data_IF_862837459092
#
_entry.id   IF_862837459092
#
_cell.length_a   1.000
_cell.length_b   1.000
_cell.length_c   1.000
_cell.angle_alpha   90.00
_cell.angle_beta   90.00
_cell.angle_gamma   90.00
#
_symmetry.space_group_name_H-M   'P 1'
#
loop_
_entity.id
_entity.type
_entity.pdbx_description
1 polymer ?
#
# COMPACT_ATOMS: atom_id res chain seq x y z
N UNK A 1 -12.87 7.92 -3.65
CA UNK A 1 -10.94 7.59 -3.13
C UNK A 1 -10.73 9.24 -3.39
N UNK A 2 -10.78 9.62 -4.30
CA UNK A 2 -9.98 10.63 -5.10
C UNK A 2 -9.56 12.26 -4.05
N UNK A 3 -11.15 12.50 -3.06
CA UNK A 3 -10.50 13.56 -1.93
C UNK A 3 -9.97 12.52 -0.81
N UNK A 4 -9.68 11.42 -0.46
CA UNK A 4 -9.37 11.04 0.49
C UNK A 4 -7.74 11.05 0.17
N UNK A 5 -7.19 10.72 -0.85
CA UNK A 5 -5.88 10.31 -1.88
C UNK A 5 -5.12 11.97 -1.89
N UNK A 6 -5.91 13.27 -1.90
CA UNK A 6 -5.35 14.09 -1.74
C UNK A 6 -5.36 15.17 -0.59
N UNK A 7 -6.33 14.60 0.23
CA UNK A 7 -7.00 15.49 1.62
C UNK A 7 -5.39 14.62 2.43
N UNK A 8 -5.59 13.69 2.64
CA UNK A 8 -4.59 12.77 4.19
C UNK A 8 -2.81 12.80 3.64
N UNK A 9 -2.77 12.94 2.64
CA UNK A 9 -1.68 13.27 2.98
C UNK A 9 -0.95 14.54 3.00
N UNK A 10 -1.85 15.52 2.60
CA UNK A 10 -1.21 16.86 3.09
C UNK A 10 -1.56 17.40 4.38
N UNK A 11 -2.34 16.16 5.13
CA UNK A 11 -2.97 16.33 6.29
C UNK A 11 -1.76 15.91 7.16
N UNK A 12 -0.84 15.03 6.83
CA UNK A 12 0.48 13.72 7.21
C UNK A 12 -0.86 12.98 8.06
N UNK A 13 -1.85 12.63 7.74
CA UNK A 13 -2.91 11.55 8.22
C UNK A 13 -2.71 10.15 7.66
N UNK A 14 -2.14 9.83 6.74
CA UNK A 14 -1.82 8.86 5.65
C UNK A 14 -1.34 7.39 7.16
N UNK A 15 -0.26 8.13 7.95
CA UNK A 15 0.02 7.15 8.61
C UNK A 15 -0.87 6.50 9.80
N UNK A 16 -1.72 7.80 10.26
CA UNK A 16 -2.85 7.35 11.40
C UNK A 16 -3.89 6.15 10.72
N UNK A 17 -4.14 7.01 9.36
CA UNK A 17 -5.01 5.59 8.32
C UNK A 17 -4.14 4.04 8.66
N UNK A 18 -3.39 4.66 8.15
CA UNK A 18 -2.84 3.01 7.95
C UNK A 18 -2.90 1.78 9.35
N UNK A 19 -2.48 2.84 10.53
CA UNK A 19 -2.28 1.77 11.57
C UNK A 19 -4.08 1.90 12.77
N UNK A 20 -4.87 2.33 12.47
CA UNK A 20 -6.09 2.63 12.41
C UNK A 20 -6.44 1.15 11.57
N UNK A 21 -6.54 1.39 10.15
CA UNK A 21 -7.29 0.29 9.64
C UNK A 21 -6.60 -1.18 9.39
N UNK A 22 -5.43 -1.16 9.98
CA UNK A 22 -4.61 -2.41 10.48
C UNK A 22 -4.98 -3.07 11.77
N UNK A 23 -6.12 -2.25 12.78
CA UNK A 23 -5.77 -1.96 13.74
C UNK A 23 -7.06 -2.77 14.10
N UNK A 24 -8.19 -2.07 13.57
CA UNK A 24 -9.61 -2.29 13.05
C UNK A 24 -10.06 -3.74 12.26
N UNK A 25 -9.19 -3.86 11.26
CA UNK A 25 -9.46 -4.70 10.27
C UNK A 25 -10.37 -6.27 10.13
N UNK A 26 -9.64 -6.54 11.57
CA UNK A 26 -10.29 -7.82 11.53
C UNK A 26 -11.75 -7.76 11.78
N UNK A 27 -12.05 -7.03 13.00
CA UNK A 27 -13.41 -6.88 13.43
C UNK A 27 -14.56 -6.11 11.99
N UNK A 28 -13.87 -5.32 11.32
CA UNK A 28 -14.56 -5.13 10.20
C UNK A 28 -14.70 -6.51 9.08
N UNK A 29 -14.03 -6.98 8.99
CA UNK A 29 -13.91 -8.49 8.19
C UNK A 29 -15.32 -9.58 8.64
N UNK A 30 -14.85 -9.26 10.03
CA UNK A 30 -15.99 -10.36 11.11
C UNK A 30 -17.60 -9.96 10.74
N UNK A 31 -17.82 -8.36 10.76
CA UNK A 31 -19.03 -7.61 11.02
C UNK A 31 -19.59 -8.15 8.70
N UNK A 32 -18.68 -7.81 8.13
CA UNK A 32 -19.07 -7.75 6.86
C UNK A 32 -19.26 -8.99 5.99
N UNK A 33 -18.41 -10.17 6.04
CA UNK A 33 -18.69 -11.26 6.40
C UNK A 33 -20.11 -11.92 6.89
N UNK A 34 -20.42 -11.84 7.94
CA UNK A 34 -21.82 -12.16 8.73
C UNK A 34 -23.13 -11.65 8.55
N UNK A 35 -22.48 -9.83 7.43
CA UNK A 35 -24.18 -9.86 6.66
C UNK A 35 -24.57 -10.25 5.88
N UNK A 36 -25.62 -10.48 5.77
CA UNK A 36 -26.41 -11.30 4.57
C UNK A 36 -25.81 -9.91 2.95
N UNK A 37 -26.23 -10.68 1.96
CA UNK A 37 -25.94 -9.95 1.01
C UNK A 37 -27.34 -9.24 0.37
N UNK A 38 -27.50 -8.50 1.46
CA UNK A 38 -28.55 -7.65 0.76
C UNK A 38 -27.85 -5.65 -0.20
N UNK A 39 -28.17 -5.41 -1.30
CA UNK A 39 -28.07 -4.62 -2.16
C UNK A 39 -27.63 -3.57 -1.61
N UNK A 40 -28.08 -3.31 -0.64
CA UNK A 40 -27.06 -2.23 0.01
C UNK A 40 -26.04 -2.37 1.01
N UNK A 41 -25.53 -3.67 1.57
CA UNK A 41 -24.78 -4.02 1.99
C UNK A 41 -23.44 -4.40 1.18
N UNK A 42 -23.85 -4.56 -0.29
CA UNK A 42 -22.78 -4.53 -1.25
C UNK A 42 -21.64 -3.60 -1.47
N UNK A 43 -22.82 -1.91 -1.72
CA UNK A 43 -21.99 -1.16 -2.03
C UNK A 43 -21.16 -0.53 -0.85
N UNK A 44 -21.45 -1.08 0.28
CA UNK A 44 -20.57 -0.52 1.32
C UNK A 44 -19.28 -2.00 1.02
N UNK A 45 -19.81 -3.32 0.90
CA UNK A 45 -18.73 -4.10 0.54
C UNK A 45 -17.19 -3.65 -0.55
N UNK A 46 -17.79 -3.28 -1.28
CA UNK A 46 -17.31 -2.47 -2.50
C UNK A 46 -16.19 -1.55 -2.07
N UNK A 47 -17.15 -0.57 -1.33
CA UNK A 47 -16.36 0.89 -0.82
C UNK A 47 -15.03 0.06 0.16
N UNK A 48 -15.34 -0.73 1.10
CA UNK A 48 -14.28 -0.81 1.50
C UNK A 48 -13.33 -1.68 1.35
N UNK A 49 -13.20 -2.16 0.05
CA UNK A 49 -12.48 -2.93 -0.73
C UNK A 49 -11.23 -1.62 -1.40
N UNK A 50 -11.70 -0.57 -1.97
CA UNK A 50 -11.70 0.40 -2.49
C UNK A 50 -10.44 1.34 -0.93
N UNK A 51 -11.26 1.42 -0.12
CA UNK A 51 -10.71 2.05 1.01
C UNK A 51 -9.45 1.14 1.39
N UNK A 52 -9.44 -0.19 1.23
CA UNK A 52 -8.70 -1.08 1.95
C UNK A 52 -7.16 -1.17 0.73
N UNK A 53 -7.27 -0.73 -0.73
CA UNK A 53 -6.80 -1.27 -1.99
C UNK A 53 -6.02 0.28 -1.31
N UNK A 54 -6.33 1.23 -1.63
CA UNK A 54 -5.61 2.64 -0.72
C UNK A 54 -4.55 2.31 0.07
N UNK A 55 -4.85 1.54 1.72
CA UNK A 55 -4.30 1.60 2.52
C UNK A 55 -2.90 0.21 1.75
N UNK A 56 -3.24 -0.59 1.62
CA UNK A 56 -2.04 -1.52 0.42
C UNK A 56 -1.16 -0.73 -0.65
N UNK A 57 -1.51 0.35 -1.06
CA UNK A 57 -1.05 0.90 -2.32
C UNK A 57 0.32 1.99 -1.58
N UNK A 58 -0.45 2.73 -0.54
CA UNK A 58 0.43 3.58 0.47
C UNK A 58 1.12 2.80 1.20
N UNK A 59 1.05 1.47 1.71
CA UNK A 59 2.14 0.97 2.12
C UNK A 59 2.96 -0.19 1.25
N UNK A 60 2.59 -0.58 -0.06
CA UNK A 60 3.33 -1.04 -0.77
C UNK A 60 4.34 -0.24 -1.32
N UNK A 61 4.30 1.05 -1.53
CA UNK A 61 5.24 2.25 -2.51
C UNK A 61 5.97 2.45 -1.27
N UNK A 62 5.78 2.38 0.18
CA UNK A 62 6.37 2.43 0.72
C UNK A 62 6.46 4.22 1.27
N UNK A 63 5.13 4.83 0.86
CA UNK A 63 4.93 6.30 1.54
C UNK A 63 4.58 5.96 3.04
N UNK A 64 3.91 5.08 3.56
CA UNK A 64 3.74 4.62 5.05
C UNK A 64 4.84 3.73 5.44
N UNK A 65 5.80 3.69 6.10
CA UNK A 65 6.59 2.53 6.53
C UNK A 65 6.21 2.01 7.39
N UNK A 66 5.86 0.44 7.19
CA UNK A 66 5.27 -0.43 8.58
C UNK A 66 6.48 -1.42 7.98
N UNK A 67 6.50 -2.26 9.64
CA UNK A 67 6.97 -3.73 9.73
C UNK A 67 6.61 -4.40 8.49
N UNK A 68 7.41 -5.25 7.62
CA UNK A 68 7.16 -6.15 6.97
C UNK A 68 6.11 -7.65 7.50
N UNK A 69 6.58 -7.58 8.24
CA UNK A 69 5.33 -8.59 9.64
C UNK A 69 3.63 -8.00 8.57
N UNK A 70 3.34 -6.76 9.43
CA UNK A 70 2.22 -5.87 9.12
C UNK A 70 1.84 -6.15 7.83
N UNK A 71 3.16 -5.78 7.11
CA UNK A 71 2.24 -5.29 5.57
C UNK A 71 1.73 -7.02 5.20
N UNK A 72 2.41 -8.02 5.45
CA UNK A 72 1.83 -9.52 5.02
C UNK A 72 0.64 -9.77 6.00
N UNK A 73 0.72 -9.19 7.20
CA UNK A 73 -0.93 -9.12 8.01
C UNK A 73 -2.13 -8.50 7.13
N UNK A 74 -1.57 -7.95 7.18
CA UNK A 74 -2.74 -6.32 6.16
C UNK A 74 -3.14 -7.36 4.81
N UNK A 75 -2.32 -7.94 4.15
CA UNK A 75 -2.96 -8.53 3.04
C UNK A 75 -3.48 -9.96 3.47
N UNK A 76 -2.51 -10.73 3.90
CA UNK A 76 -3.44 -12.20 4.20
C UNK A 76 -4.59 -11.92 4.93
N UNK A 77 -5.13 -10.88 5.58
CA UNK A 77 -6.39 -10.81 6.38
C UNK A 77 -7.84 -10.58 4.96
N UNK A 78 -6.91 -9.34 4.08
CA UNK A 78 -7.90 -8.71 3.19
C UNK A 78 -7.90 -9.17 2.06
N UNK A 79 -6.98 -10.06 1.72
CA UNK A 79 -7.28 -10.78 0.07
C UNK A 79 -8.04 -11.89 0.04
N UNK A 80 -8.50 -12.78 0.96
CA UNK A 80 -9.79 -13.38 0.84
C UNK A 80 -11.57 -13.19 0.43
N UNK A 81 -11.11 -11.99 1.38
CA UNK A 81 -12.23 -11.04 1.44
C UNK A 81 -12.72 -10.62 0.16
N UNK A 82 -11.35 -9.61 -0.97
CA UNK A 82 -11.46 -9.15 -2.10
C UNK A 82 -11.61 -10.06 -3.32
N UNK A 83 -11.20 -11.19 -3.23
CA UNK A 83 -11.01 -12.36 -4.46
C UNK A 83 -13.16 -12.41 -4.03
N UNK A 84 -13.47 -13.24 -2.79
CA UNK A 84 -14.40 -13.58 -2.76
C UNK A 84 -15.65 -12.41 -3.51
N UNK A 85 -15.33 -11.04 -2.88
CA UNK A 85 -16.25 -10.36 -3.08
C UNK A 85 -16.26 -9.79 -4.58
N UNK A 86 -14.81 -9.56 -5.31
CA UNK A 86 -14.90 -9.73 -6.49
C UNK A 86 -15.78 -10.83 -7.52
N UNK A 87 -15.52 -12.47 -6.90
CA UNK A 87 -16.56 -13.13 -7.65
C UNK A 87 -17.97 -12.93 -7.71
N UNK A 88 -18.36 -12.66 -6.47
CA UNK A 88 -19.86 -11.73 -6.47
C UNK A 88 -20.28 -11.03 -7.76
N UNK A 89 -19.65 -10.02 -7.21
CA UNK A 89 -19.82 -8.85 -8.41
C UNK A 89 -20.16 -9.14 -9.58
N UNK A 90 -18.70 -9.97 -9.81
CA UNK A 90 -18.66 -10.38 -11.24
C UNK A 90 -19.73 -12.01 -11.88
N UNK A 91 -20.39 -12.13 -10.90
CA UNK A 91 -21.04 -13.25 -11.33
C UNK A 91 -23.44 -12.34 -11.38
N UNK A 92 -22.93 -11.00 -10.45
CA UNK A 92 -24.04 -10.27 -10.64
C UNK A 92 -24.33 -10.09 -11.83
N UNK A 93 -23.44 -9.79 -12.38
CA UNK A 93 -23.36 -9.17 -13.71
C UNK A 93 -23.74 -7.67 -14.34
N UNK A 94 -23.53 -6.75 -14.82
CA UNK A 94 -23.57 -5.62 -14.84
C UNK A 94 -25.16 -4.56 -14.45
N UNK A 95 -25.92 -5.58 -14.12
CA UNK A 95 -27.36 -5.36 -13.57
C UNK A 95 -26.99 -4.68 -12.29
N UNK A 96 -26.47 -4.88 -11.71
CA UNK A 96 -26.34 -4.46 -9.91
C UNK A 96 -25.75 -3.06 -10.32
N UNK A 97 -24.90 -2.47 -10.75
CA UNK A 97 -24.48 -0.80 -10.87
C UNK A 97 -23.32 -0.93 -9.85
N UNK A 98 -22.89 -2.67 -9.25
CA UNK A 98 -21.11 -2.06 -8.70
C UNK A 98 -20.50 -2.92 -9.37
N UNK A 99 -18.92 -1.85 -9.66
CA UNK A 99 -18.47 -2.40 -10.41
C UNK A 99 -17.17 -2.64 -9.45
N UNK A 100 -15.99 -3.60 -9.19
CA UNK A 100 -14.42 -3.56 -8.51
C UNK A 100 -13.79 -2.44 -9.25
N UNK A 101 -13.00 -1.74 -8.89
CA UNK A 101 -11.80 -1.16 -9.41
C UNK A 101 -10.91 -2.23 -10.21
N UNK A 102 -10.41 -1.90 -11.90
CA UNK A 102 -9.93 -3.25 -12.00
C UNK A 102 -8.50 -3.05 -12.24
N UNK A 103 -8.23 -1.50 -11.86
CA UNK A 103 -6.57 -1.21 -11.55
C UNK A 103 -5.91 -2.01 -10.28
N UNK A 104 -7.19 -1.73 -9.36
CA UNK A 104 -6.83 -2.08 -7.46
C UNK A 104 -7.33 -3.12 -7.77
N UNK A 105 -7.44 -4.06 -8.19
CA UNK A 105 -7.58 -5.35 -8.78
C UNK A 105 -6.40 -6.27 -9.02
N UNK A 106 -6.17 -5.79 -9.96
CA UNK A 106 -4.80 -6.28 -10.82
C UNK A 106 -3.61 -5.86 -9.51
N UNK A 107 -4.00 -4.74 -9.04
CA UNK A 107 -2.53 -3.98 -7.82
C UNK A 107 -2.89 -5.40 -6.73
N UNK A 108 -3.71 -5.62 -6.40
CA UNK A 108 -3.41 -5.81 -5.27
C UNK A 108 -3.36 -7.68 -5.37
N UNK A 109 -3.60 -8.20 -6.70
CA UNK A 109 -4.06 -9.60 -7.28
C UNK A 109 -1.67 -9.80 -7.24
N UNK A 110 -1.39 -8.53 -8.32
CA UNK A 110 -0.12 -8.58 -8.68
C UNK A 110 0.74 -8.28 -7.29
N UNK A 111 0.35 -7.92 -6.02
CA UNK A 111 0.67 -8.12 -4.46
C UNK A 111 0.95 -9.50 -4.53
N UNK A 112 0.64 -10.30 -4.72
CA UNK A 112 0.53 -11.88 -4.98
C UNK A 112 1.70 -12.27 -3.10
N UNK A 113 0.70 -12.10 -2.06
CA UNK A 113 1.46 -12.75 -0.96
C UNK A 113 1.45 -14.37 -0.97
N UNK A 114 1.29 -15.07 -2.46
CA UNK A 114 1.44 -16.11 -2.76
C UNK A 114 2.93 -16.49 -3.15
N UNK A 115 2.86 -15.42 -4.09
CA UNK A 115 4.55 -15.42 -4.21
C UNK A 115 5.55 -14.86 -3.24
N UNK A 116 5.12 -14.17 -2.92
CA UNK A 116 5.79 -13.62 -1.41
C UNK A 116 5.80 -14.61 -0.53
N UNK A 117 4.80 -15.28 0.21
CA UNK A 117 4.96 -16.45 0.77
C UNK A 117 5.44 -17.75 0.00
N UNK A 118 5.79 -18.24 -1.33
CA UNK A 118 6.23 -19.01 -1.65
C UNK A 118 7.22 -18.52 -1.82
N UNK A 119 8.37 -17.48 -2.00
CA UNK A 119 9.27 -16.69 -1.46
C UNK A 119 9.84 -17.15 0.33
N UNK A 120 8.79 -16.52 1.02
CA UNK A 120 8.96 -16.53 1.94
C UNK A 120 9.23 -18.08 2.68
N UNK A 121 8.00 -19.16 2.55
CA UNK A 121 8.19 -20.48 2.68
C UNK A 121 9.66 -21.16 2.20
N UNK A 122 9.89 -20.47 1.15
CA UNK A 122 11.07 -21.15 0.40
C UNK A 122 12.20 -20.34 1.36
N UNK A 123 12.52 -19.30 1.93
CA UNK A 123 13.21 -18.74 2.87
C UNK A 123 13.24 -19.64 4.36
N UNK A 124 12.55 -21.11 4.49
CA UNK A 124 12.39 -21.78 5.47
C UNK A 124 13.75 -23.05 4.81
N UNK A 125 14.30 -23.13 3.46
CA UNK A 125 14.78 -23.84 3.69
C UNK A 125 16.66 -23.39 2.65
N UNK A 126 17.70 -23.79 3.45
CA UNK A 126 18.71 -23.33 2.57
C UNK A 126 19.01 -22.98 1.52
N UNK A 127 18.93 -21.82 0.85
CA UNK A 127 19.38 -21.65 -0.53
C UNK A 127 19.03 -20.05 -1.04
N UNK A 128 18.39 -19.45 -0.79
CA UNK A 128 17.82 -18.17 -1.73
C UNK A 128 18.99 -17.16 -1.06
N UNK A 129 19.98 -17.27 -1.87
CA UNK A 129 20.37 -15.34 -1.86
C UNK A 129 20.10 -14.54 -2.23
N UNK A 130 18.97 -13.39 -1.61
CA UNK A 130 19.59 -12.04 -1.74
C UNK A 130 19.48 -11.76 -3.11
N UNK A 131 19.33 -10.93 -4.13
CA UNK A 131 20.23 -10.62 -5.33
C UNK A 131 21.36 -9.28 -4.26
N UNK A 132 22.02 -9.10 -4.69
CA UNK A 132 22.90 -8.49 -3.93
C UNK A 132 22.65 -7.25 -4.47
N UNK A 133 21.79 -6.05 -3.83
CA UNK A 133 21.44 -4.88 -4.00
C UNK A 133 22.71 -3.80 -3.15
N UNK A 134 23.41 -4.26 -3.03
CA UNK A 134 24.66 -3.66 -2.16
C UNK A 134 25.10 -2.44 -3.29
N UNK A 135 25.61 -2.60 -4.57
CA UNK A 135 25.59 -1.73 -5.54
C UNK A 135 24.37 -0.57 -5.89
N UNK A 136 23.32 -1.41 -5.79
CA UNK A 136 22.11 -0.46 -6.45
C UNK A 136 21.70 0.60 -5.05
N UNK A 137 22.25 0.34 -3.63
CA UNK A 137 22.46 1.06 -2.78
C UNK A 137 23.22 2.06 -2.37
N UNK A 138 24.89 1.55 -2.61
CA UNK A 138 25.79 2.41 -3.21
C UNK A 138 25.69 3.78 -4.02
N UNK A 139 25.06 3.22 -5.17
CA UNK A 139 24.42 4.25 -6.15
C UNK A 139 23.12 5.30 -5.44
N UNK A 140 22.59 4.70 -4.99
CA UNK A 140 21.10 5.56 -4.52
C UNK A 140 22.24 6.55 -2.94
N UNK A 141 23.18 6.46 -2.24
CA UNK A 141 23.69 6.95 -1.42
C UNK A 141 24.68 8.11 -1.89
N UNK A 142 25.35 7.73 -3.22
CA UNK A 142 26.20 8.46 -3.78
C UNK A 142 25.34 9.54 -4.48
N UNK A 143 24.39 8.96 -5.20
CA UNK A 143 23.46 10.17 -5.53
C UNK A 143 22.70 10.92 -4.74
N UNK A 144 22.75 10.36 -3.67
CA UNK A 144 21.88 11.33 -2.27
C UNK A 144 23.25 12.22 -1.93
N UNK A 145 24.14 11.59 -1.35
CA UNK A 145 25.33 12.45 -0.96
C UNK A 145 25.62 13.49 -1.83
N UNK A 146 25.33 13.32 -3.52
CA UNK A 146 26.54 14.51 -3.84
C UNK A 146 25.15 15.48 -4.37
N UNK A 147 23.67 14.85 -4.67
CA UNK A 147 22.94 16.16 -4.52
C UNK A 147 22.91 17.19 -3.30
N UNK A 148 23.22 16.68 -1.97
CA UNK A 148 23.95 16.51 -0.76
C UNK A 148 24.50 17.87 -0.65
N UNK A 149 26.05 18.05 -1.28
CA UNK A 149 27.13 18.45 -1.62
C UNK A 149 26.57 20.16 -3.04
N UNK A 150 25.71 19.44 -3.78
CA UNK A 150 26.08 20.58 -4.49
C UNK A 150 24.79 21.71 -3.98
N UNK A 151 23.94 21.05 -2.92
CA UNK A 151 22.67 22.01 -2.35
C UNK A 151 24.04 23.10 -1.00
N UNK A 152 24.84 22.56 -0.70
CA UNK A 152 25.55 23.02 0.31
C UNK A 152 26.55 23.99 0.03
N UNK A 153 27.06 23.71 -1.15
CA UNK A 153 28.10 24.85 -2.32
C UNK A 153 26.97 25.86 -2.47
N UNK A 154 25.64 25.43 -2.77
CA UNK A 154 25.01 26.57 -3.45
C UNK A 154 24.55 27.28 -2.20
N UNK A 155 24.60 26.90 -1.30
CA UNK A 155 23.60 27.78 -0.21
C UNK A 155 24.98 28.54 0.43
N UNK A 156 26.29 28.20 0.32
CA UNK A 156 27.71 28.59 0.89
C UNK A 156 28.26 29.67 -0.20
N UNK A 157 27.60 29.65 -1.46
CA UNK A 157 27.76 30.87 -1.94
C UNK A 157 26.95 31.64 -1.69
N UNK A 158 25.66 31.51 -2.12
CA UNK A 158 24.07 32.94 -1.47
C UNK A 158 24.62 33.46 -0.19
N UNK A 159 25.49 32.56 0.76
CA UNK A 159 25.67 33.11 2.33
C UNK A 159 27.03 33.76 1.92
N UNK A 160 27.69 33.88 1.17
CA UNK A 160 28.76 34.80 0.72
C UNK A 160 28.76 35.75 -0.14
N UNK A 161 27.43 35.86 -1.21
CA UNK A 161 27.21 37.08 -1.85
C UNK A 161 26.27 38.13 -0.73
N UNK A 162 25.13 36.93 0.19
CA UNK A 162 24.64 37.69 1.06
C UNK A 162 25.50 38.70 1.90
N UNK A 163 26.74 38.77 2.30
CA UNK A 163 27.77 39.49 3.23
C UNK A 163 28.50 40.45 2.31
N UNK A 164 28.54 40.16 1.16
CA UNK A 164 28.68 41.99 0.60
C UNK A 164 27.53 43.00 -0.02
N UNK A 165 26.07 42.74 0.77
CA UNK A 165 25.53 43.79 0.40
C UNK A 165 24.92 44.09 1.85
#
# INVERSE_FOLDING_TARGET
>A
MEWLCKVLPRMELMKDLVFKWADISSEILLIVENCKLDSRIMGVKVKLVEVTGKVLEVVGYGIVIVLSRSRACLLKMWLPFIRRLRTLVDAEGTQSGYKMDEDLCEFIEGSRAEVFGEWMRGIGLEGVKFPDLSEAFEVWCYRSKSAKRRLLERCDRLASENVFL
#
